data_IF_883016357267
#
_entry.id   IF_883016357267
#
_cell.length_a   1.000
_cell.length_b   1.000
_cell.length_c   1.000
_cell.angle_alpha   90.00
_cell.angle_beta   90.00
_cell.angle_gamma   90.00
#
_symmetry.space_group_name_H-M   'P 1'
#
loop_
_entity.id
_entity.type
_entity.pdbx_description
1 polymer ?
#
# COMPACT_ATOMS: atom_id res chain seq x y z
N UNK A 1 -33.65 -23.06 70.25
CA UNK A 1 -33.10 -23.28 71.24
C UNK A 1 -31.42 -23.96 70.50
N UNK A 2 -30.15 -23.42 70.93
CA UNK A 2 -29.51 -22.85 71.31
C UNK A 2 -28.58 -22.17 70.94
N UNK A 3 -27.85 -21.12 71.27
CA UNK A 3 -26.29 -20.63 71.20
C UNK A 3 -25.31 -21.04 70.45
N UNK A 4 -24.59 -19.66 69.65
CA UNK A 4 -23.95 -18.79 69.90
C UNK A 4 -22.30 -19.16 70.53
N UNK A 5 -21.24 -19.34 69.69
CA UNK A 5 -19.87 -18.44 70.17
C UNK A 5 -18.96 -18.48 68.99
N UNK A 6 -18.31 -17.54 69.06
CA UNK A 6 -16.74 -16.78 68.17
C UNK A 6 -15.46 -17.16 69.10
N UNK A 7 -14.71 -17.28 68.17
CA UNK A 7 -13.71 -16.33 68.77
C UNK A 7 -12.50 -16.97 67.85
N UNK A 8 -11.18 -16.58 67.08
CA UNK A 8 -10.22 -15.76 67.20
C UNK A 8 -9.22 -16.17 67.94
N UNK A 9 -8.51 -16.03 67.29
CA UNK A 9 -6.55 -15.65 67.75
C UNK A 9 -5.85 -17.02 67.83
N UNK A 10 -4.37 -16.74 67.85
CA UNK A 10 -3.45 -15.51 67.78
C UNK A 10 -2.10 -17.06 66.80
N UNK A 11 -1.48 -15.93 66.62
CA UNK A 11 0.23 -16.44 65.65
C UNK A 11 0.65 -16.39 66.32
N UNK A 12 2.51 -16.60 66.08
CA UNK A 12 3.36 -17.46 65.16
C UNK A 12 4.72 -18.14 66.38
N UNK A 13 5.74 -18.64 65.18
CA UNK A 13 6.73 -18.61 65.73
C UNK A 13 7.22 -20.22 65.86
N UNK A 14 7.97 -20.91 65.32
CA UNK A 14 9.25 -21.20 65.11
C UNK A 14 10.30 -22.01 64.27
N UNK A 15 10.86 -21.89 63.60
CA UNK A 15 12.24 -22.31 62.61
C UNK A 15 13.09 -22.97 62.92
N UNK A 16 13.82 -24.29 61.81
CA UNK A 16 14.12 -23.64 60.66
C UNK A 16 14.65 -24.88 59.59
N UNK A 17 15.12 -23.95 58.39
CA UNK A 17 15.78 -24.16 57.30
C UNK A 17 15.69 -25.32 57.03
N UNK A 18 15.55 -26.12 55.89
CA UNK A 18 16.30 -26.57 54.74
C UNK A 18 16.53 -25.86 53.36
N UNK A 19 16.99 -25.36 53.00
CA UNK A 19 17.42 -24.54 51.53
C UNK A 19 17.39 -25.94 50.61
N UNK A 20 16.15 -26.21 49.78
CA UNK A 20 16.16 -26.76 48.29
C UNK A 20 16.74 -26.09 47.05
N UNK A 21 18.15 -26.07 46.94
CA UNK A 21 18.98 -25.36 46.34
C UNK A 21 18.25 -26.07 44.55
N UNK A 22 17.43 -25.62 43.95
CA UNK A 22 16.65 -25.57 42.98
C UNK A 22 18.10 -24.72 42.18
N UNK A 23 18.48 -25.67 41.10
CA UNK A 23 19.69 -25.54 40.34
C UNK A 23 19.02 -24.42 39.20
N UNK A 24 19.12 -23.49 39.19
CA UNK A 24 19.02 -23.02 37.54
C UNK A 24 20.32 -23.16 36.87
N UNK A 25 19.97 -24.32 36.40
CA UNK A 25 20.83 -24.56 34.91
C UNK A 25 20.04 -23.61 33.90
N UNK A 26 20.95 -22.72 33.70
CA UNK A 26 21.02 -21.57 32.63
C UNK A 26 21.05 -22.37 31.30
N UNK A 27 20.08 -23.14 30.59
CA UNK A 27 19.99 -23.47 29.13
C UNK A 27 21.02 -22.59 28.15
N UNK A 28 21.88 -22.26 28.37
CA UNK A 28 22.71 -21.33 27.00
C UNK A 28 22.14 -22.03 25.67
N UNK A 29 21.28 -22.07 25.43
CA UNK A 29 21.21 -22.65 23.92
C UNK A 29 22.43 -22.50 22.72
N UNK A 30 23.40 -23.21 22.39
CA UNK A 30 24.85 -22.62 21.62
C UNK A 30 24.23 -22.50 20.27
N UNK A 31 23.62 -21.79 20.21
CA UNK A 31 23.07 -21.51 18.67
C UNK A 31 24.71 -21.22 17.60
N UNK A 32 24.55 -22.47 16.73
CA UNK A 32 25.89 -22.14 15.76
C UNK A 32 26.08 -20.39 15.59
N UNK A 33 27.10 -20.14 15.20
CA UNK A 33 27.01 -18.56 14.62
C UNK A 33 26.56 -18.58 13.44
N UNK A 34 26.03 -19.87 12.29
CA UNK A 34 25.13 -19.53 11.31
C UNK A 34 23.82 -19.44 11.25
N UNK A 35 23.39 -19.90 12.49
CA UNK A 35 21.92 -19.79 13.32
C UNK A 35 21.85 -17.95 13.54
N UNK A 36 23.33 -17.77 13.96
CA UNK A 36 23.23 -16.69 14.77
C UNK A 36 23.01 -15.52 13.22
N UNK A 37 24.17 -15.50 12.29
CA UNK A 37 23.67 -15.06 10.70
C UNK A 37 22.55 -14.97 10.84
N UNK A 38 21.91 -16.20 10.36
CA UNK A 38 20.56 -16.01 9.39
C UNK A 38 19.45 -15.60 10.36
N UNK A 39 19.41 -15.44 11.90
CA UNK A 39 18.64 -14.55 12.44
C UNK A 39 18.87 -12.96 12.33
N UNK A 40 19.95 -12.70 12.53
CA UNK A 40 20.41 -11.32 11.92
C UNK A 40 19.93 -11.03 10.40
N UNK A 41 20.18 -11.85 9.49
CA UNK A 41 19.61 -11.95 8.04
C UNK A 41 17.99 -11.61 7.93
N UNK A 42 17.67 -12.04 8.70
CA UNK A 42 15.60 -12.01 8.54
C UNK A 42 15.11 -10.84 9.59
N UNK A 43 15.90 -10.24 10.41
CA UNK A 43 15.91 -8.74 10.94
C UNK A 43 16.21 -7.42 9.73
N UNK A 44 15.54 -7.95 8.51
CA UNK A 44 15.81 -6.93 7.22
C UNK A 44 14.55 -5.45 7.81
N UNK A 45 14.78 -4.87 8.59
CA UNK A 45 13.95 -4.16 8.28
C UNK A 45 12.87 -3.24 7.43
N UNK A 46 11.63 -3.52 7.69
CA UNK A 46 10.84 -3.23 6.93
C UNK A 46 11.13 -1.83 6.05
N UNK A 47 11.76 -2.06 4.76
CA UNK A 47 12.24 -0.86 3.88
C UNK A 47 10.67 -0.30 3.24
N UNK A 48 10.22 0.52 4.38
CA UNK A 48 9.32 2.03 4.49
C UNK A 48 9.94 2.65 3.14
N UNK A 49 9.46 1.75 1.80
CA UNK A 49 9.07 2.41 0.67
C UNK A 49 7.95 3.49 1.04
N UNK A 50 8.16 5.32 1.45
CA UNK A 50 7.51 6.02 1.05
C UNK A 50 6.92 6.25 -0.41
N UNK A 51 6.48 5.00 -1.01
CA UNK A 51 5.39 5.08 -1.97
C UNK A 51 4.14 4.73 -1.44
N UNK A 52 3.28 5.89 -1.80
CA UNK A 52 1.86 5.36 -1.32
C UNK A 52 1.32 4.54 -2.12
N UNK A 53 1.45 3.14 -1.17
CA UNK A 53 0.71 1.81 -1.29
C UNK A 53 -0.41 1.73 -0.87
N UNK A 54 -1.36 1.37 -1.83
CA UNK A 54 -2.60 0.82 -1.85
C UNK A 54 -2.90 -0.26 -0.43
N UNK A 55 -3.79 -0.14 0.32
CA UNK A 55 -4.26 -0.74 1.61
C UNK A 55 -4.35 -1.85 0.64
N UNK A 56 -3.90 -3.21 1.25
CA UNK A 56 -3.59 -4.44 0.53
C UNK A 56 -4.70 -5.18 0.83
N UNK A 57 -6.09 -4.97 1.35
CA UNK A 57 -7.52 -5.48 0.93
C UNK A 57 -7.72 -4.99 -0.38
N UNK A 58 -7.22 -4.22 -1.27
CA UNK A 58 -7.70 -3.74 -2.50
C UNK A 58 -6.89 -3.70 -3.75
N UNK A 59 -6.00 -4.19 -3.44
CA UNK A 59 -5.00 -5.10 -4.60
C UNK A 59 -6.13 -6.22 -5.70
N UNK A 60 -6.87 -5.30 -6.13
CA UNK A 60 -7.34 -5.80 -8.06
C UNK A 60 -6.82 -5.53 -8.80
N UNK A 61 -5.89 -6.52 -9.48
CA UNK A 61 -4.63 -5.90 -10.24
C UNK A 61 -5.51 -5.79 -11.48
N UNK A 62 -6.40 -5.91 -11.73
CA UNK A 62 -7.31 -5.61 -13.05
C UNK A 62 -8.12 -4.00 -13.09
N UNK A 63 -8.65 -3.48 -11.81
CA UNK A 63 -8.96 -1.79 -12.07
C UNK A 63 -7.62 -0.63 -12.54
N UNK A 64 -6.67 -0.94 -12.36
CA UNK A 64 -5.66 -0.18 -12.44
C UNK A 64 -5.41 -0.54 -14.05
N UNK A 65 -5.27 -1.45 -14.32
CA UNK A 65 -4.79 -1.72 -15.88
C UNK A 65 -6.18 -1.40 -16.65
N UNK A 66 -7.74 -1.38 -16.08
CA UNK A 66 -9.16 -1.13 -17.04
C UNK A 66 -8.77 0.47 -16.87
N UNK A 67 -8.38 0.99 -16.10
CA UNK A 67 -8.35 2.47 -15.58
C UNK A 67 -7.40 3.03 -16.88
N UNK A 68 -5.92 2.34 -16.62
CA UNK A 68 -5.09 2.98 -17.69
C UNK A 68 -5.67 2.72 -19.26
N UNK A 69 -6.28 1.53 -19.86
CA UNK A 69 -6.63 1.06 -21.00
C UNK A 69 -7.16 2.02 -21.11
N UNK A 70 -8.70 3.02 -20.77
CA UNK A 70 -9.60 3.40 -21.01
C UNK A 70 -8.97 4.90 -20.74
N UNK A 71 -7.89 5.54 -20.01
CA UNK A 71 -7.39 6.84 -20.57
C UNK A 71 -6.40 7.03 -21.53
N UNK A 72 -5.94 6.00 -21.78
CA UNK A 72 -4.91 5.76 -22.96
C UNK A 72 -5.76 5.90 -24.36
N UNK A 73 -6.71 4.93 -24.55
CA UNK A 73 -7.67 4.98 -25.51
C UNK A 73 -8.49 6.27 -25.51
N UNK A 74 -8.56 6.96 -24.60
CA UNK A 74 -9.15 8.51 -24.76
C UNK A 74 -8.31 9.32 -25.56
N UNK A 75 -7.11 9.15 -25.31
CA UNK A 75 -6.23 9.81 -26.27
C UNK A 75 -5.85 9.40 -27.08
N UNK A 76 -5.94 8.15 -27.42
CA UNK A 76 -5.57 7.88 -29.00
C UNK A 76 -6.67 8.12 -29.64
N UNK A 77 -7.90 8.43 -28.99
CA UNK A 77 -9.03 9.05 -29.91
C UNK A 77 -9.22 10.65 -29.94
N UNK A 78 -8.11 11.29 -29.76
CA UNK A 78 -7.87 12.52 -29.82
C UNK A 78 -8.97 13.52 -28.86
N UNK A 79 -9.60 12.74 -27.86
CA UNK A 79 -10.99 13.39 -26.97
C UNK A 79 -10.70 14.29 -26.27
N UNK A 80 -9.13 14.00 -25.77
CA UNK A 80 -8.46 15.02 -24.90
C UNK A 80 -7.42 15.79 -25.17
N UNK A 81 -7.33 16.28 -26.39
CA UNK A 81 -6.03 17.43 -26.94
C UNK A 81 -6.38 18.49 -27.18
N UNK A 82 -7.73 19.10 -26.01
CA UNK A 82 -7.38 20.52 -25.50
C UNK A 82 -6.87 20.55 -24.40
N UNK A 83 -5.96 19.29 -23.62
CA UNK A 83 -5.26 19.45 -22.39
C UNK A 83 -3.92 19.12 -23.19
N UNK A 84 -3.45 19.31 -24.39
CA UNK A 84 -1.95 18.96 -24.60
C UNK A 84 -1.59 19.79 -25.31
N UNK A 85 -0.47 20.58 -24.84
CA UNK A 85 0.24 21.53 -25.19
C UNK A 85 0.69 21.19 -26.72
N UNK A 86 1.58 20.00 -26.55
CA UNK A 86 3.03 19.72 -27.44
C UNK A 86 2.02 17.89 -28.25
N UNK A 87 1.18 18.30 -28.88
CA UNK A 87 0.36 16.70 -29.07
C UNK A 87 1.42 16.00 -29.69
N UNK A 88 2.84 16.35 -31.07
CA UNK A 88 3.30 15.51 -31.21
C UNK A 88 4.34 14.98 -30.13
N UNK A 89 4.96 15.80 -29.47
CA UNK A 89 5.71 14.86 -28.44
C UNK A 89 5.14 14.46 -27.23
N UNK A 90 3.65 14.43 -27.05
CA UNK A 90 3.00 13.80 -26.46
C UNK A 90 2.74 12.42 -26.86
N UNK A 91 2.10 12.41 -27.67
CA UNK A 91 1.83 11.15 -28.68
C UNK A 91 3.01 10.20 -28.61
N UNK A 92 4.49 10.84 -28.86
CA UNK A 92 5.58 9.99 -29.10
C UNK A 92 5.61 9.42 -27.48
N UNK A 93 5.62 10.37 -26.68
CA UNK A 93 5.59 9.55 -25.11
C UNK A 93 4.48 8.68 -24.67
N UNK A 94 3.43 8.81 -25.25
CA UNK A 94 2.50 7.80 -24.88
C UNK A 94 2.38 6.68 -25.93
N UNK A 95 3.23 7.00 -27.36
CA UNK A 95 3.65 5.65 -27.84
C UNK A 95 4.52 5.03 -27.25
N UNK A 96 5.34 5.03 -26.45
CA UNK A 96 6.90 4.75 -25.94
C UNK A 96 6.05 3.92 -24.82
N UNK A 97 4.95 4.55 -24.14
CA UNK A 97 4.26 3.85 -23.22
C UNK A 97 3.33 3.42 -23.29
N UNK A 98 3.05 2.27 -24.85
CA UNK A 98 1.75 1.97 -25.12
C UNK A 98 1.15 1.08 -24.10
N UNK A 99 2.61 0.28 -23.37
CA UNK A 99 2.34 -1.01 -22.56
C UNK A 99 1.78 -0.70 -20.84
N UNK A 100 1.33 0.75 -20.62
CA UNK A 100 0.45 0.60 -19.40
C UNK A 100 -0.54 -0.27 -19.16
N UNK A 101 -0.19 -1.45 -19.52
CA UNK A 101 -1.27 -2.37 -19.16
C UNK A 101 -1.56 -2.75 -17.58
N UNK A 102 -0.38 -2.47 -16.60
CA UNK A 102 -0.30 -2.43 -14.90
C UNK A 102 -0.20 -1.09 -14.49
N UNK A 103 -0.72 -1.30 -13.11
CA UNK A 103 -0.62 0.01 -12.13
C UNK A 103 1.16 0.20 -11.92
N UNK A 104 2.06 -0.57 -11.51
CA UNK A 104 3.26 -0.42 -11.90
C UNK A 104 3.85 1.09 -12.91
N UNK A 105 3.32 0.45 -13.96
CA UNK A 105 3.59 1.08 -15.35
C UNK A 105 2.58 2.29 -15.10
N UNK A 106 1.91 2.60 -14.59
CA UNK A 106 0.74 3.60 -14.75
C UNK A 106 1.59 5.00 -13.65
N UNK A 107 1.62 4.21 -12.66
CA UNK A 107 3.04 4.42 -11.61
C UNK A 107 4.22 5.15 -11.65
N UNK A 108 4.39 4.50 -12.82
CA UNK A 108 6.08 4.59 -13.54
C UNK A 108 5.77 6.24 -13.79
N UNK A 109 5.11 6.22 -15.09
CA UNK A 109 4.45 7.14 -15.93
C UNK A 109 3.75 8.81 -14.87
N UNK A 110 3.84 8.50 -14.38
CA UNK A 110 2.90 9.49 -13.48
C UNK A 110 3.71 10.29 -12.32
N UNK A 111 4.74 9.45 -12.02
CA UNK A 111 6.30 10.51 -11.16
C UNK A 111 6.73 11.28 -11.21
N UNK A 112 6.91 12.17 -10.73
CA UNK A 112 7.74 13.17 -11.58
C UNK A 112 9.31 13.14 -11.97
N UNK A 113 9.70 13.23 -12.65
CA UNK A 113 11.30 13.43 -13.25
C UNK A 113 11.64 14.67 -13.17
N UNK A 114 13.43 14.21 -12.83
CA UNK A 114 14.46 15.24 -12.93
C UNK A 114 15.00 15.68 -14.13
N UNK A 115 14.91 14.95 -15.45
CA UNK A 115 14.47 15.57 -16.62
C UNK A 115 12.74 16.69 -16.97
N UNK A 116 12.92 17.57 -16.62
CA UNK A 116 12.30 18.35 -16.95
C UNK A 116 11.20 18.75 -18.28
N UNK A 117 12.02 18.36 -19.47
CA UNK A 117 11.08 17.99 -20.67
C UNK A 117 10.21 17.15 -20.49
N UNK A 118 10.73 15.58 -19.64
CA UNK A 118 10.27 14.56 -19.66
C UNK A 118 8.96 14.81 -18.05
N UNK A 119 9.58 15.41 -17.63
CA UNK A 119 8.89 16.32 -16.56
C UNK A 119 7.31 16.68 -16.76
N UNK A 120 7.28 17.75 -18.05
CA UNK A 120 6.09 18.36 -18.70
C UNK A 120 5.01 17.58 -19.08
N UNK A 121 5.66 15.99 -19.91
CA UNK A 121 5.10 15.42 -20.45
C UNK A 121 4.14 15.03 -19.48
N UNK A 122 4.97 14.60 -18.31
CA UNK A 122 4.37 13.16 -17.21
C UNK A 122 3.17 14.36 -16.06
N UNK A 123 3.50 15.27 -16.44
CA UNK A 123 2.41 16.72 -15.92
C UNK A 123 1.29 16.62 -16.60
N UNK A 124 1.35 16.71 -17.60
CA UNK A 124 0.28 16.67 -18.70
C UNK A 124 -0.61 15.49 -18.03
N UNK A 125 0.27 14.22 -18.34
CA UNK A 125 -0.40 12.81 -18.16
C UNK A 125 -1.33 12.84 -17.04
N UNK A 126 -0.56 13.56 -15.76
CA UNK A 126 -1.00 13.11 -14.76
C UNK A 126 -2.68 14.42 -14.94
N UNK A 127 -2.42 15.49 -15.27
CA UNK A 127 -3.67 16.30 -15.19
C UNK A 127 -4.59 15.68 -16.13
N UNK A 128 -4.51 14.44 -16.95
CA UNK A 128 -5.39 14.04 -18.49
C UNK A 128 -5.60 12.80 -17.26
N UNK A 129 -5.32 11.84 -16.63
CA UNK A 129 -5.80 10.87 -15.63
C UNK A 129 -6.47 11.72 -14.58
N UNK A 130 -5.60 12.63 -14.07
CA UNK A 130 -6.94 13.17 -12.96
C UNK A 130 -8.50 13.96 -13.19
N UNK A 131 -8.35 14.79 -14.73
CA UNK A 131 -9.47 14.65 -15.23
C UNK A 131 -10.63 13.53 -15.78
N UNK A 132 -9.40 12.48 -15.91
CA UNK A 132 -10.54 11.52 -16.26
C UNK A 132 -10.97 11.09 -14.54
N UNK A 133 -10.37 10.85 -13.80
CA UNK A 133 -10.92 10.63 -12.43
C UNK A 133 -12.21 11.34 -12.36
N UNK A 134 -12.23 12.42 -12.23
CA UNK A 134 -12.87 13.45 -11.84
C UNK A 134 -14.28 13.29 -12.53
N UNK A 135 -14.77 13.28 -13.97
CA UNK A 135 -15.40 13.64 -14.86
C UNK A 135 -15.75 12.62 -15.70
N UNK A 136 -15.09 11.83 -16.19
CA UNK A 136 -15.13 10.77 -16.82
C UNK A 136 -15.58 8.99 -16.12
N UNK A 137 -14.63 8.98 -15.14
CA UNK A 137 -14.64 7.52 -14.66
C UNK A 137 -16.13 6.66 -14.27
N UNK A 138 -16.73 7.83 -12.98
CA UNK A 138 -18.26 6.93 -12.89
C UNK A 138 -19.06 6.85 -13.99
N UNK A 139 -19.04 7.70 -14.99
CA UNK A 139 -19.69 7.17 -16.56
C UNK A 139 -19.36 5.54 -17.06
N UNK A 140 -18.08 5.88 -17.01
CA UNK A 140 -16.93 4.84 -17.52
C UNK A 140 -17.59 3.76 -16.58
N UNK A 141 -17.56 3.47 -15.48
CA UNK A 141 -18.10 2.40 -14.67
C UNK A 141 -19.14 1.82 -15.47
N UNK A 142 -20.23 2.34 -15.02
CA UNK A 142 -21.62 2.02 -15.32
C UNK A 142 -21.91 1.58 -16.92
N UNK A 143 -21.04 2.71 -17.59
CA UNK A 143 -21.32 2.06 -19.46
C UNK A 143 -20.27 0.93 -19.56
N UNK A 144 -19.17 0.86 -18.69
CA UNK A 144 -18.41 -0.41 -19.33
C UNK A 144 -19.12 -1.72 -18.47
N UNK A 145 -18.97 -2.82 -19.49
CA UNK A 145 -19.61 -4.42 -19.33
C UNK A 145 -18.17 -4.47 -17.80
N UNK A 146 -18.44 -4.29 -17.01
CA UNK A 146 -17.54 -4.16 -15.69
C UNK A 146 -18.22 -5.09 -14.62
N UNK A 147 -17.76 -6.54 -14.39
CA UNK A 147 -18.39 -7.28 -13.19
C UNK A 147 -18.50 -6.41 -11.66
N UNK A 148 -17.79 -6.09 -11.96
CA UNK A 148 -17.51 -5.46 -9.71
C UNK A 148 -17.73 -3.79 -10.18
N UNK A 149 -18.59 -3.16 -9.92
CA UNK A 149 -18.75 -1.34 -10.44
C UNK A 149 -18.36 -1.13 -8.98
N UNK A 150 -18.99 -1.66 -7.99
CA UNK A 150 -18.78 -1.17 -6.29
C UNK A 150 -16.90 -1.04 -6.40
N UNK A 151 -16.45 -2.38 -6.32
CA UNK A 151 -14.92 -2.09 -6.19
C UNK A 151 -14.09 -1.33 -6.75
N UNK A 152 -14.63 -1.14 -8.04
CA UNK A 152 -14.12 -0.03 -8.68
C UNK A 152 -14.58 1.55 -8.27
N UNK A 153 -15.66 1.69 -7.99
CA UNK A 153 -15.39 3.11 -7.26
C UNK A 153 -15.45 3.36 -5.57
N UNK A 154 -14.75 2.15 -4.79
CA UNK A 154 -13.90 2.48 -3.75
C UNK A 154 -12.61 3.17 -4.29
N UNK A 155 -12.12 1.94 -4.90
CA UNK A 155 -10.65 2.26 -6.00
C UNK A 155 -10.07 3.67 -6.41
N UNK A 156 -11.51 4.34 -6.95
CA UNK A 156 -11.84 5.72 -7.12
C UNK A 156 -10.72 6.96 -6.31
N UNK A 157 -11.07 6.99 -5.02
CA UNK A 157 -10.33 7.68 -4.04
C UNK A 157 -9.25 7.60 -4.01
N UNK A 158 -8.62 6.07 -4.23
CA UNK A 158 -7.31 5.60 -4.15
C UNK A 158 -6.56 6.05 -5.32
N UNK A 159 -7.06 6.09 -6.39
CA UNK A 159 -6.21 6.59 -7.87
C UNK A 159 -6.08 8.22 -7.52
N UNK A 160 -7.00 8.56 -7.13
CA UNK A 160 -7.39 10.15 -6.99
C UNK A 160 -6.27 10.78 -5.58
N UNK A 161 -5.50 9.99 -4.61
CA UNK A 161 -4.70 10.28 -3.84
C UNK A 161 -3.41 9.80 -4.72
N UNK A 162 -2.91 8.88 -5.80
CA UNK A 162 -2.19 8.79 -6.60
C UNK A 162 -1.72 10.05 -7.37
N UNK A 163 -2.53 10.35 -7.98
CA UNK A 163 -2.97 11.78 -8.97
C UNK A 163 -2.59 13.03 -8.15
N UNK A 164 -2.91 12.99 -7.13
CA UNK A 164 -3.30 14.31 -6.43
C UNK A 164 -1.95 14.78 -5.96
N UNK A 165 -0.92 14.02 -6.33
CA UNK A 165 0.43 14.52 -5.72
C UNK A 165 1.11 15.80 -6.46
N UNK A 166 0.64 16.71 -5.61
CA UNK A 166 1.39 17.94 -6.06
C UNK A 166 1.40 19.11 -7.64
N UNK A 167 -0.09 19.40 -7.78
CA UNK A 167 0.17 20.43 -8.48
C UNK A 167 1.32 21.78 -8.39
#
# INVERSE_FOLDING_TARGET
MTSVTQSIENSPTFLPCYVTQTKEQSMAINLSWKALLRKKNQTKRPISKIVPRLPESIKSKNIPKNVAKAIIQQILNNNVMDQIDDQKEFFKFITKNKKIQNLANLLKVTRPHKIQRINKLQTQFRQICWNFLKKQYVPYIFNSKIKNPEGHLQYRVQLMKVFAQKQ
#
